data_IF_744522516622
#
_entry.id   IF_744522516622
#
_cell.length_a   1.000
_cell.length_b   1.000
_cell.length_c   1.000
_cell.angle_alpha   90.00
_cell.angle_beta   90.00
_cell.angle_gamma   90.00
#
_symmetry.space_group_name_H-M   'P 1'
#
loop_
_entity.id
_entity.type
_entity.pdbx_description
1 polymer ?
#
# COMPACT_ATOMS: atom_id res chain seq x y z
N UNK A 1 -10.82 -22.05 -12.64
CA UNK A 1 -10.00 -21.96 -13.75
C UNK A 1 -8.34 -21.80 -13.35
N UNK A 2 -7.71 -23.02 -13.75
CA UNK A 2 -6.22 -22.97 -13.39
C UNK A 2 -5.41 -21.92 -14.24
N UNK A 3 -4.52 -21.65 -13.31
CA UNK A 3 -3.55 -20.91 -13.22
C UNK A 3 -2.17 -21.42 -12.73
N UNK A 4 -0.55 -21.31 -14.22
CA UNK A 4 0.27 -21.04 -13.23
C UNK A 4 1.07 -19.97 -13.36
N UNK A 5 1.72 -20.10 -11.75
CA UNK A 5 1.85 -18.59 -10.94
C UNK A 5 3.67 -19.03 -11.13
N UNK A 6 4.41 -17.41 -11.28
CA UNK A 6 5.92 -17.95 -11.52
C UNK A 6 6.19 -15.96 -10.64
N UNK A 7 6.50 -16.29 -9.56
CA UNK A 7 6.96 -15.27 -8.62
C UNK A 7 8.69 -14.85 -9.06
N UNK A 8 9.10 -13.97 -10.08
CA UNK A 8 10.16 -13.69 -10.10
C UNK A 8 11.12 -13.03 -9.57
N UNK A 9 10.57 -11.85 -8.70
CA UNK A 9 10.87 -11.44 -7.43
C UNK A 9 10.39 -10.62 -6.93
N UNK A 10 11.22 -9.92 -5.26
CA UNK A 10 9.94 -9.26 -4.37
C UNK A 10 11.38 -8.33 -3.84
N UNK A 11 10.89 -6.80 -3.93
CA UNK A 11 11.64 -5.55 -3.49
C UNK A 11 10.96 -5.40 -2.61
N UNK A 12 11.54 -4.93 -1.56
CA UNK A 12 11.69 -4.20 -0.03
C UNK A 12 12.25 -2.87 -0.36
N UNK A 13 10.95 -1.89 -0.54
CA UNK A 13 11.36 -0.58 -0.51
C UNK A 13 10.85 0.25 0.13
N UNK A 14 11.76 1.38 1.13
CA UNK A 14 11.20 2.49 1.47
C UNK A 14 9.91 3.51 1.30
N UNK A 15 9.84 3.45 -0.14
CA UNK A 15 8.74 4.71 -0.65
C UNK A 15 8.33 4.27 -2.03
N UNK A 16 7.42 4.07 -2.43
CA UNK A 16 6.19 4.07 -3.61
C UNK A 16 6.57 4.98 -4.55
N UNK A 17 6.88 5.35 -5.63
CA UNK A 17 6.93 6.60 -6.15
C UNK A 17 5.39 7.20 -6.68
N UNK A 18 5.21 8.41 -6.99
CA UNK A 18 4.17 8.55 -7.59
C UNK A 18 2.67 8.62 -7.07
N UNK A 19 2.74 8.18 -5.29
CA UNK A 19 1.83 8.92 -4.78
C UNK A 19 1.56 10.37 -4.82
N UNK A 20 2.40 10.97 -4.64
CA UNK A 20 1.75 12.16 -4.32
C UNK A 20 2.30 13.11 -5.40
N UNK A 21 1.30 14.02 -6.20
CA UNK A 21 1.19 14.49 -7.13
C UNK A 21 1.89 15.88 -6.69
N UNK A 22 2.06 16.67 -8.46
CA UNK A 22 2.61 18.09 -7.72
C UNK A 22 1.79 19.22 -7.15
N UNK A 23 0.55 19.27 -7.62
CA UNK A 23 -0.80 19.70 -6.84
C UNK A 23 -0.46 19.15 -5.73
N UNK A 24 -0.70 17.58 -4.45
CA UNK A 24 -0.26 17.91 -3.50
C UNK A 24 0.85 18.33 -2.92
N UNK A 25 1.75 18.76 -2.98
CA UNK A 25 2.92 19.46 -2.64
C UNK A 25 2.70 20.76 -2.39
N UNK A 26 2.05 21.44 -3.63
CA UNK A 26 1.55 23.03 -3.88
C UNK A 26 0.34 23.18 -2.51
N UNK A 27 -0.41 22.34 -2.45
CA UNK A 27 -1.31 22.24 -1.34
C UNK A 27 -0.90 22.27 0.08
N UNK A 28 -0.06 21.30 0.29
CA UNK A 28 0.86 20.45 1.48
C UNK A 28 1.51 21.86 1.82
N UNK A 29 2.52 22.74 0.73
CA UNK A 29 3.01 23.59 1.10
C UNK A 29 2.37 24.94 1.61
N UNK A 30 1.25 25.68 1.08
CA UNK A 30 0.79 26.15 1.01
C UNK A 30 -0.13 26.03 2.52
N UNK A 31 -0.71 25.11 3.37
CA UNK A 31 -0.64 24.40 4.74
C UNK A 31 0.28 24.57 5.78
N UNK A 32 1.51 24.66 5.22
CA UNK A 32 2.66 24.59 5.73
C UNK A 32 3.36 26.19 6.51
N UNK A 33 2.04 26.89 5.05
CA UNK A 33 2.98 28.46 4.96
C UNK A 33 3.95 28.52 4.48
N UNK A 34 4.12 28.25 3.47
CA UNK A 34 5.20 28.05 2.74
C UNK A 34 5.09 29.36 1.72
N UNK A 35 5.43 30.42 1.20
CA UNK A 35 5.41 31.16 0.48
C UNK A 35 5.45 30.69 -1.12
N UNK A 36 4.92 31.67 -2.18
CA UNK A 36 5.13 31.26 -3.41
C UNK A 36 5.00 29.87 -3.94
N UNK A 37 4.62 28.89 -3.41
CA UNK A 37 4.40 27.06 -3.64
C UNK A 37 4.33 27.01 -5.53
N UNK A 38 3.60 27.36 -5.46
CA UNK A 38 2.58 27.36 -6.92
C UNK A 38 3.67 27.82 -8.08
N UNK A 39 4.69 28.44 -8.14
CA UNK A 39 5.68 29.32 -8.63
C UNK A 39 6.92 28.69 -8.48
N UNK A 40 7.42 27.40 -7.37
CA UNK A 40 8.61 26.72 -7.51
C UNK A 40 8.36 26.18 -8.62
N UNK A 41 9.60 25.52 -8.71
CA UNK A 41 9.87 24.43 -9.77
C UNK A 41 9.25 23.18 -9.15
N UNK A 42 8.59 22.61 -10.38
CA UNK A 42 8.17 21.67 -10.08
C UNK A 42 9.08 20.39 -8.92
N UNK A 43 10.38 20.02 -9.76
CA UNK A 43 11.35 19.06 -9.15
C UNK A 43 11.90 19.02 -7.73
N UNK A 44 11.74 20.54 -7.34
CA UNK A 44 12.03 21.38 -5.83
C UNK A 44 10.94 21.01 -5.49
N UNK A 45 9.83 20.59 -5.52
CA UNK A 45 8.70 20.40 -4.55
C UNK A 45 8.81 19.61 -3.42
N UNK A 46 9.22 18.34 -3.71
CA UNK A 46 9.89 17.41 -2.40
C UNK A 46 10.87 18.01 -1.91
N UNK A 47 11.34 18.57 -1.78
CA UNK A 47 12.65 18.70 -0.95
C UNK A 47 11.92 19.93 -0.56
N UNK A 48 10.95 21.31 -1.13
CA UNK A 48 10.43 22.56 -0.05
C UNK A 48 9.76 21.70 0.61
N UNK A 49 9.21 21.07 0.64
CA UNK A 49 7.64 20.48 1.51
C UNK A 49 8.51 19.69 2.73
N UNK A 50 9.71 19.00 2.63
CA UNK A 50 10.74 18.71 3.36
C UNK A 50 10.74 19.36 4.68
N UNK A 51 11.59 20.65 4.16
CA UNK A 51 12.02 21.52 4.96
C UNK A 51 10.72 22.35 5.84
N UNK A 52 9.77 22.53 5.05
CA UNK A 52 8.52 23.51 5.70
C UNK A 52 7.59 22.75 6.61
N UNK A 53 8.02 21.17 6.10
CA UNK A 53 7.18 20.19 7.45
C UNK A 53 8.82 20.51 8.62
N UNK A 54 9.58 20.11 8.40
CA UNK A 54 10.92 20.35 9.69
C UNK A 54 10.51 21.62 10.50
N UNK A 55 10.21 22.51 10.25
CA UNK A 55 9.82 23.41 11.09
C UNK A 55 9.05 23.13 12.13
N UNK A 56 7.58 22.33 11.81
CA UNK A 56 7.25 22.39 12.93
C UNK A 56 7.48 21.10 13.76
N UNK A 57 6.53 20.71 14.97
CA UNK A 57 6.78 19.54 15.96
C UNK A 57 6.14 18.14 15.29
N UNK A 58 6.68 17.06 15.25
CA UNK A 58 6.38 16.18 14.35
C UNK A 58 5.21 15.48 13.97
N UNK A 59 4.39 15.68 15.74
CA UNK A 59 2.72 15.24 15.58
C UNK A 59 1.77 16.33 15.52
N UNK A 60 2.41 17.76 15.14
CA UNK A 60 1.64 18.88 14.40
C UNK A 60 1.21 18.90 12.83
N UNK A 61 2.84 18.20 12.42
CA UNK A 61 3.26 18.55 11.12
C UNK A 61 2.52 16.98 10.50
N UNK A 62 2.50 15.76 11.28
CA UNK A 62 1.54 14.82 10.69
C UNK A 62 0.02 14.84 11.02
N UNK A 63 -0.21 15.88 11.64
CA UNK A 63 -2.09 16.17 12.02
C UNK A 63 -2.42 16.92 10.29
N UNK A 64 -1.51 17.82 10.36
CA UNK A 64 -1.40 18.57 8.89
C UNK A 64 -1.50 17.95 7.65
N UNK A 65 -0.95 16.64 7.32
CA UNK A 65 -0.88 16.22 6.40
C UNK A 65 -1.66 14.83 6.31
N UNK A 66 -1.80 14.01 7.32
CA UNK A 66 -3.39 13.55 7.99
C UNK A 66 -4.18 14.20 7.99
N UNK A 67 -4.51 15.52 8.19
CA UNK A 67 -5.86 16.38 7.95
C UNK A 67 -5.67 16.58 6.08
N UNK A 68 -4.85 16.90 5.64
CA UNK A 68 -4.93 16.92 3.74
C UNK A 68 -5.93 15.60 3.05
N UNK A 69 -5.11 14.29 3.76
CA UNK A 69 -5.36 13.44 3.05
C UNK A 69 -6.79 12.49 3.51
N UNK A 70 -7.01 12.48 5.07
CA UNK A 70 -8.19 11.54 5.55
C UNK A 70 -8.87 12.65 6.07
N UNK A 71 -9.51 13.99 6.50
CA UNK A 71 -10.31 14.42 6.59
C UNK A 71 -11.99 13.96 6.12
N UNK A 72 -11.91 13.32 4.89
CA UNK A 72 -13.46 12.85 4.43
C UNK A 72 -13.61 11.53 5.44
N UNK A 73 -12.61 10.78 5.64
CA UNK A 73 -12.53 9.34 6.16
C UNK A 73 -12.74 9.62 8.24
N UNK A 74 -11.90 10.33 8.47
CA UNK A 74 -11.27 10.61 10.15
C UNK A 74 -11.76 11.70 10.28
N UNK A 75 -12.55 12.39 11.86
CA UNK A 75 -12.30 13.21 12.09
C UNK A 75 -11.39 13.79 12.95
N UNK A 76 -11.31 15.04 13.30
CA UNK A 76 -10.18 16.00 14.11
C UNK A 76 -9.45 15.12 15.34
N UNK A 77 -10.66 14.51 15.98
CA UNK A 77 -9.57 13.59 17.56
C UNK A 77 -9.18 12.24 16.92
N UNK A 78 -9.70 11.65 15.79
CA UNK A 78 -9.03 10.42 15.27
C UNK A 78 -7.31 10.73 14.69
N UNK A 79 -7.59 11.96 13.70
CA UNK A 79 -6.45 12.64 13.57
C UNK A 79 -5.27 12.66 14.58
N UNK A 80 -5.60 13.62 15.06
CA UNK A 80 -4.72 13.98 16.46
C UNK A 80 -4.37 12.85 17.14
N UNK A 81 -5.42 11.86 17.38
CA UNK A 81 -4.55 10.73 17.99
C UNK A 81 -3.66 9.93 17.12
N UNK A 82 -4.30 9.69 16.17
CA UNK A 82 -3.49 8.79 14.74
C UNK A 82 -1.89 9.59 14.61
N UNK A 83 -2.03 11.34 15.03
CA UNK A 83 -0.28 11.95 14.73
C UNK A 83 0.84 11.37 15.57
N UNK A 84 0.32 11.29 16.81
CA UNK A 84 0.73 10.92 18.35
C UNK A 84 1.22 9.87 18.01
N UNK A 85 0.10 8.57 17.70
CA UNK A 85 0.67 7.44 17.49
C UNK A 85 1.67 6.81 16.35
N UNK A 86 1.93 7.77 15.66
CA UNK A 86 2.53 7.44 14.73
C UNK A 86 4.12 7.68 14.97
N UNK A 87 4.54 8.61 16.38
CA UNK A 87 5.62 8.42 16.37
C UNK A 87 6.30 7.35 17.43
N UNK A 88 5.53 6.59 17.93
CA UNK A 88 5.22 5.15 18.72
C UNK A 88 5.81 4.30 17.58
N UNK A 89 4.65 3.73 16.66
CA UNK A 89 3.98 3.12 16.50
C UNK A 89 3.82 2.76 15.04
N UNK A 90 3.96 1.65 14.51
CA UNK A 90 4.03 1.54 12.49
C UNK A 90 2.20 1.90 12.29
N UNK A 91 1.65 2.98 12.54
CA UNK A 91 0.47 2.67 12.37
C UNK A 91 -0.02 2.24 11.16
N UNK A 92 -0.08 2.58 10.23
CA UNK A 92 0.22 1.78 8.38
C UNK A 92 -0.11 0.83 8.57
N UNK A 93 0.68 0.07 9.23
CA UNK A 93 0.77 -1.71 9.43
C UNK A 93 -0.48 -1.73 10.31
N UNK A 94 -1.06 -1.50 11.42
CA UNK A 94 -1.71 -1.92 12.88
C UNK A 94 -2.82 -1.60 12.34
N UNK A 95 -3.17 -0.40 11.82
CA UNK A 95 -4.79 0.38 11.54
C UNK A 95 -5.88 -0.52 11.40
N UNK A 96 -7.03 -0.70 12.07
CA UNK A 96 -8.13 -1.73 11.85
C UNK A 96 -8.67 -1.18 10.46
N UNK A 97 -8.95 -0.13 9.77
CA UNK A 97 -9.11 0.10 8.91
C UNK A 97 -8.24 -0.44 7.55
N UNK A 98 -8.20 -1.33 6.87
CA UNK A 98 -7.21 -1.61 6.26
C UNK A 98 -7.20 -0.93 4.67
N UNK A 99 -8.30 -0.48 4.46
CA UNK A 99 -8.07 0.60 3.17
C UNK A 99 -7.68 2.03 3.06
N UNK A 100 -7.36 1.93 4.40
CA UNK A 100 -6.44 3.21 5.11
C UNK A 100 -4.77 3.45 5.08
N UNK A 101 -4.65 1.69 5.06
CA UNK A 101 -2.98 1.71 5.65
C UNK A 101 -2.22 2.18 4.49
N UNK A 102 -2.47 1.87 3.47
CA UNK A 102 -1.48 2.68 1.71
C UNK A 102 -1.44 3.77 2.44
N UNK A 103 -2.87 4.72 2.49
CA UNK A 103 -2.23 6.28 2.65
C UNK A 103 -1.80 6.33 4.01
N UNK A 104 -2.07 5.92 5.19
CA UNK A 104 -1.54 6.02 6.09
C UNK A 104 0.29 5.65 5.68
N UNK A 105 0.60 4.86 4.92
CA UNK A 105 2.11 4.13 4.81
C UNK A 105 3.03 5.68 3.81
N UNK A 106 2.13 6.17 2.59
CA UNK A 106 2.57 7.40 2.34
C UNK A 106 2.57 8.54 3.29
N UNK A 107 1.71 8.69 3.95
CA UNK A 107 2.47 10.09 5.28
C UNK A 107 3.31 9.55 5.76
N UNK A 108 3.82 8.40 6.54
CA UNK A 108 4.44 8.22 7.48
C UNK A 108 6.06 8.02 6.23
N UNK A 109 6.06 7.58 5.47
CA UNK A 109 7.37 7.77 4.81
C UNK A 109 7.39 9.40 4.47
N UNK A 110 6.42 10.25 4.05
CA UNK A 110 6.97 11.65 3.87
C UNK A 110 7.63 12.17 5.32
N UNK A 111 6.92 11.60 6.41
CA UNK A 111 7.18 12.34 7.72
C UNK A 111 8.48 11.44 8.14
N UNK A 112 8.89 10.60 7.62
CA UNK A 112 9.97 9.48 8.06
C UNK A 112 11.58 10.58 7.65
N UNK A 113 11.13 10.58 6.68
CA UNK A 113 11.74 11.49 5.72
C UNK A 113 12.27 13.10 6.09
N UNK A 114 11.40 13.58 6.40
CA UNK A 114 11.69 14.96 7.00
C UNK A 114 11.77 15.29 7.76
N UNK A 115 12.01 14.29 9.07
CA UNK A 115 12.12 14.25 9.98
C UNK A 115 13.74 13.49 10.74
N UNK A 116 14.37 12.71 9.64
CA UNK A 116 15.70 12.04 9.49
C UNK A 116 15.57 10.75 10.41
N UNK A 117 14.30 9.91 10.46
CA UNK A 117 14.17 8.83 11.14
C UNK A 117 13.19 8.81 12.62
N UNK A 118 12.46 10.23 12.92
CA UNK A 118 11.96 10.47 14.16
C UNK A 118 10.28 9.85 14.45
N UNK A 119 10.06 9.19 13.00
CA UNK A 119 8.70 8.35 12.78
C UNK A 119 9.17 6.91 12.43
N UNK A 120 8.47 5.68 13.18
CA UNK A 120 8.99 4.48 12.46
C UNK A 120 9.38 4.45 11.17
N UNK A 121 10.36 3.50 10.40
CA UNK A 121 10.61 3.43 9.34
C UNK A 121 9.64 2.20 8.72
N UNK A 122 8.43 2.43 7.88
CA UNK A 122 7.68 1.43 7.36
C UNK A 122 7.90 1.36 6.04
N UNK A 123 8.20 -0.16 5.57
CA UNK A 123 8.34 -0.25 3.99
C UNK A 123 7.25 -0.80 3.45
N UNK A 124 7.36 -0.87 1.58
CA UNK A 124 6.08 -1.80 0.73
C UNK A 124 7.13 -2.84 0.64
N UNK A 125 6.61 -3.82 -0.12
CA UNK A 125 6.66 -4.72 -0.97
C UNK A 125 6.51 -4.67 -1.83
N UNK A 126 7.65 -4.40 -2.92
CA UNK A 126 6.78 -4.70 -4.62
C UNK A 126 7.12 -5.94 -4.91
N UNK A 127 6.37 -6.91 -5.35
CA UNK A 127 6.37 -8.17 -5.98
C UNK A 127 5.83 -8.96 -7.47
N UNK A 128 7.17 -8.29 -8.32
CA UNK A 128 6.74 -8.87 -9.60
C UNK A 128 6.78 -11.00 -10.04
N UNK A 129 5.50 -10.69 -10.74
CA UNK A 129 5.41 -12.15 -10.58
C UNK A 129 4.52 -12.50 -12.16
N UNK A 130 4.18 -13.39 -12.95
CA UNK A 130 3.31 -13.52 -13.88
C UNK A 130 2.17 -14.79 -13.27
N UNK A 131 1.02 -15.08 -13.91
CA UNK A 131 -0.14 -15.85 -13.58
C UNK A 131 -0.80 -15.83 -15.45
N UNK A 132 -0.26 -17.05 -15.84
CA UNK A 132 -0.69 -17.33 -17.12
C UNK A 132 -1.80 -18.59 -16.81
N UNK A 133 -3.02 -18.29 -17.56
CA UNK A 133 -3.95 -19.52 -17.60
C UNK A 133 -3.83 -20.90 -18.30
N UNK A 134 -3.84 -21.99 -17.82
CA UNK A 134 -3.33 -23.06 -18.14
C UNK A 134 -3.98 -23.16 -19.32
N UNK A 135 -5.18 -23.51 -19.07
CA UNK A 135 -6.48 -23.47 -20.28
C UNK A 135 -7.63 -22.23 -20.09
N UNK A 136 -7.36 -21.66 -20.93
CA UNK A 136 -8.38 -20.74 -21.51
C UNK A 136 -8.02 -18.98 -21.79
N UNK A 137 -8.26 -17.97 -21.83
CA UNK A 137 -8.16 -16.98 -22.21
C UNK A 137 -7.49 -16.57 -21.16
N UNK A 138 -6.68 -15.46 -21.68
CA UNK A 138 -6.44 -13.95 -20.86
C UNK A 138 -7.23 -13.09 -20.17
N UNK A 139 -7.34 -12.96 -18.78
CA UNK A 139 -8.16 -11.74 -18.41
C UNK A 139 -7.35 -11.44 -17.55
N UNK A 140 -8.27 -10.10 -17.47
CA UNK A 140 -7.50 -9.21 -16.19
C UNK A 140 -7.78 -9.53 -14.61
N UNK A 141 -6.71 -9.87 -13.87
CA UNK A 141 -7.06 -10.04 -12.23
C UNK A 141 -7.42 -8.81 -11.66
N UNK A 142 -8.11 -9.34 -10.53
CA UNK A 142 -8.43 -8.19 -9.47
C UNK A 142 -7.66 -8.77 -8.17
N UNK A 143 -7.39 -7.49 -7.29
CA UNK A 143 -6.74 -7.64 -6.28
C UNK A 143 -6.76 -8.99 -5.45
N UNK A 144 -8.14 -9.42 -5.48
CA UNK A 144 -8.67 -10.49 -4.85
C UNK A 144 -8.53 -11.70 -5.66
N UNK A 145 -8.41 -12.23 -6.79
CA UNK A 145 -8.04 -13.03 -8.08
C UNK A 145 -6.05 -13.11 -7.32
N UNK A 146 -5.90 -12.25 -7.35
CA UNK A 146 -4.40 -12.14 -7.28
C UNK A 146 -3.68 -12.90 -5.65
N UNK A 147 -4.62 -12.27 -4.76
CA UNK A 147 -4.00 -12.75 -3.33
C UNK A 147 -4.42 -14.20 -3.31
N UNK A 148 -5.80 -14.56 -3.79
CA UNK A 148 -6.17 -16.09 -3.74
C UNK A 148 -5.53 -16.93 -4.61
N UNK A 149 -5.03 -16.63 -5.62
CA UNK A 149 -3.76 -17.26 -6.38
C UNK A 149 -2.65 -17.19 -5.95
N UNK A 150 -1.93 -16.58 -4.96
CA UNK A 150 -0.63 -16.25 -4.49
C UNK A 150 -0.93 -17.39 -3.10
N UNK A 151 -1.83 -17.71 -2.86
CA UNK A 151 -2.17 -18.10 -1.48
C UNK A 151 -1.12 -19.45 -1.75
N UNK A 152 -1.23 -20.57 -2.30
CA UNK A 152 -0.35 -21.50 -2.56
C UNK A 152 1.31 -21.29 -2.78
N UNK A 153 1.58 -20.55 -2.54
CA UNK A 153 2.82 -19.68 -2.77
C UNK A 153 3.32 -19.35 -1.06
N UNK A 154 2.43 -18.66 -1.04
CA UNK A 154 2.74 -17.93 0.78
C UNK A 154 2.42 -18.85 1.72
N UNK A 155 3.71 -18.46 2.67
CA UNK A 155 3.78 -19.68 3.72
C UNK A 155 2.58 -19.69 4.77
N UNK A 156 2.43 -20.67 5.17
CA UNK A 156 0.80 -20.85 6.47
C UNK A 156 0.95 -20.10 7.87
N UNK A 157 2.23 -18.96 7.96
CA UNK A 157 2.27 -18.56 8.44
C UNK A 157 1.93 -16.85 8.91
N UNK A 158 2.10 -16.88 7.04
CA UNK A 158 1.76 -15.02 6.77
C UNK A 158 0.70 -14.76 7.00
N UNK A 159 0.58 -13.28 7.28
CA UNK A 159 -0.51 -12.45 7.57
C UNK A 159 -1.69 -12.51 7.90
N UNK A 160 -1.72 -12.56 5.83
CA UNK A 160 -2.70 -12.40 5.40
C UNK A 160 -3.90 -14.09 5.35
N UNK A 161 -3.07 -14.58 5.47
CA UNK A 161 -3.84 -16.52 5.62
C UNK A 161 -4.06 -16.81 6.78
N UNK A 162 -3.48 -16.07 7.89
CA UNK A 162 -3.57 -15.84 9.74
C UNK A 162 -4.95 -15.24 9.50
N UNK A 163 -5.39 -13.70 9.06
CA UNK A 163 -6.36 -13.14 9.12
C UNK A 163 -7.37 -13.26 8.17
N UNK A 164 -7.46 -14.15 7.52
CA UNK A 164 -8.05 -14.30 6.29
C UNK A 164 -8.34 -15.49 5.62
N UNK A 165 -7.92 -16.58 6.64
CA UNK A 165 -8.19 -18.12 6.16
C UNK A 165 -9.24 -18.33 5.01
N UNK A 166 -10.45 -18.42 5.44
CA UNK A 166 -11.35 -18.03 4.58
C UNK A 166 -11.80 -17.79 3.58
N UNK A 167 -11.49 -16.11 3.25
CA UNK A 167 -11.65 -15.72 2.05
C UNK A 167 -10.29 -15.73 0.95
N UNK A 168 -9.12 -16.39 1.45
CA UNK A 168 -8.15 -16.97 0.95
C UNK A 168 -8.39 -18.34 0.26
N UNK A 169 -9.19 -18.99 0.87
CA UNK A 169 -9.61 -20.84 0.91
C UNK A 169 -10.52 -20.87 -0.08
N UNK A 170 -11.98 -20.07 0.33
CA UNK A 170 -13.14 -20.79 0.16
C UNK A 170 -13.42 -19.45 -1.61
N UNK A 171 -14.75 -19.70 -1.96
CA UNK A 171 -14.86 -18.80 -3.14
C UNK A 171 -16.26 -18.02 -2.54
N UNK A 172 -15.71 -16.99 -1.39
CA UNK A 172 -16.54 -16.23 -0.78
C UNK A 172 -15.91 -14.68 -1.38
N UNK A 173 -16.58 -13.54 -1.42
CA UNK A 173 -15.81 -12.30 -1.05
C UNK A 173 -14.52 -11.63 -0.59
N UNK A 174 -13.61 -11.03 -0.94
CA UNK A 174 -12.39 -10.65 -0.43
C UNK A 174 -12.50 -9.09 -0.64
N UNK A 175 -13.30 -8.19 0.18
CA UNK A 175 -13.10 -6.84 -0.55
C UNK A 175 -12.12 -6.13 0.47
N UNK A 176 -11.21 -7.01 1.63
CA UNK A 176 -10.51 -5.99 2.11
C UNK A 176 -8.98 -6.45 1.03
N UNK A 177 -9.21 -7.31 0.10
CA UNK A 177 -8.13 -7.14 -0.77
C UNK A 177 -7.12 -5.99 -1.59
N UNK A 178 -8.57 -5.13 -1.55
CA UNK A 178 -8.42 -3.59 -2.22
C UNK A 178 -7.43 -2.80 -1.23
N UNK A 179 -7.48 -2.89 -0.18
CA UNK A 179 -6.82 -2.82 0.83
C UNK A 179 -5.47 -3.27 1.08
N UNK A 180 -5.28 -4.00 0.64
CA UNK A 180 -4.00 -5.22 1.22
C UNK A 180 -3.01 -4.87 -0.26
N UNK A 181 -3.83 -5.12 -1.51
CA UNK A 181 -2.91 -4.80 -2.47
C UNK A 181 -3.19 -3.61 -3.23
N UNK A 182 -2.15 -2.51 -2.66
CA UNK A 182 -1.87 -1.18 -2.64
C UNK A 182 -2.57 -0.55 -4.16
N UNK A 183 -1.52 -1.10 -5.18
CA UNK A 183 -1.45 -1.09 -7.17
C UNK A 183 -0.96 -1.91 -7.07
N UNK A 184 -1.93 -2.51 -8.23
CA UNK A 184 -1.94 -3.98 -9.21
C UNK A 184 -1.53 -3.01 -10.33
N UNK A 185 -0.41 -3.52 -11.22
CA UNK A 185 -0.40 -3.03 -12.49
C UNK A 185 0.07 -3.79 -13.21
N UNK A 186 -0.45 -4.63 -14.64
CA UNK A 186 -0.20 -5.10 -15.77
C UNK A 186 -0.45 -4.49 -17.37
N UNK A 187 0.04 -4.88 -18.15
CA UNK A 187 0.02 -4.39 -19.47
C UNK A 187 -0.44 -5.54 -20.33
N UNK A 188 -0.10 -6.72 -19.96
CA UNK A 188 -0.78 -7.39 -20.75
C UNK A 188 -1.45 -8.88 -20.13
N UNK A 189 -2.37 -8.42 -19.03
CA UNK A 189 -3.15 -8.79 -18.12
C UNK A 189 -1.91 -10.56 -17.59
N UNK A 190 -1.35 -10.55 -18.29
CA UNK A 190 -0.23 -11.86 -17.62
C UNK A 190 0.85 -11.38 -16.81
N UNK A 191 1.80 -10.56 -16.52
CA UNK A 191 2.74 -10.05 -16.07
C UNK A 191 2.21 -8.73 -14.98
N UNK A 192 2.61 -9.18 -13.93
CA UNK A 192 2.00 -8.04 -12.84
C UNK A 192 2.78 -7.55 -12.02
N UNK A 193 3.17 -6.37 -11.35
CA UNK A 193 3.81 -6.06 -10.59
C UNK A 193 2.30 -5.52 -9.26
N UNK A 194 2.49 -5.86 -7.88
CA UNK A 194 1.66 -5.54 -6.92
C UNK A 194 2.39 -4.52 -6.25
N UNK A 195 1.98 -3.43 -5.13
CA UNK A 195 2.78 -2.92 -4.30
C UNK A 195 1.43 -3.24 -2.74
N UNK A 196 2.55 -3.81 -1.88
CA UNK A 196 1.94 -3.66 -0.55
C UNK A 196 2.52 -3.36 0.48
N UNK A 197 1.55 -3.67 1.53
CA UNK A 197 2.86 -3.34 3.12
C UNK A 197 4.33 -4.46 3.43
N UNK A 198 5.10 -4.29 3.58
CA UNK A 198 6.15 -5.42 4.31
C UNK A 198 5.25 -6.42 5.42
N UNK A 199 4.56 -6.25 6.19
CA UNK A 199 3.89 -6.58 7.34
C UNK A 199 2.99 -7.74 6.21
N UNK A 200 2.37 -7.38 5.00
CA UNK A 200 1.60 -7.90 4.44
C UNK A 200 1.89 -9.38 3.56
N UNK A 201 2.89 -8.94 2.99
CA UNK A 201 4.06 -9.78 2.06
C UNK A 201 5.66 -9.43 2.14
N UNK A 202 6.10 -10.39 2.39
CA UNK A 202 7.56 -10.36 2.72
C UNK A 202 8.02 -11.23 1.80
N UNK A 203 9.71 -11.48 1.83
CA UNK A 203 10.41 -12.26 1.08
C UNK A 203 10.50 -13.68 1.81
N UNK A 204 10.30 -13.60 3.45
CA UNK A 204 10.86 -14.62 3.75
C UNK A 204 8.70 -15.25 3.81
N UNK A 205 7.62 -14.54 3.54
CA UNK A 205 6.20 -15.63 3.13
C UNK A 205 6.43 -16.22 1.94
N UNK A 206 7.54 -16.55 1.03
CA UNK A 206 7.23 -17.09 0.16
C UNK A 206 7.98 -18.68 0.38
N UNK A 207 7.23 -19.25 -0.05
CA UNK A 207 7.62 -20.82 0.34
C UNK A 207 7.95 -21.43 -0.92
N UNK A 208 7.44 -20.98 -2.51
CA UNK A 208 7.43 -21.34 -4.13
C UNK A 208 7.69 -20.58 -4.70
N UNK A 209 8.50 -20.12 -5.80
CA UNK A 209 8.78 -19.69 -6.77
C UNK A 209 7.72 -19.48 -8.11
N UNK A 210 7.53 -20.87 -8.32
CA UNK A 210 6.41 -21.63 -9.56
C UNK A 210 5.62 -22.82 -8.50
N UNK A 211 4.19 -22.57 -9.20
CA UNK A 211 3.06 -23.12 -8.57
C UNK A 211 1.83 -23.30 -9.11
N UNK A 212 1.16 -23.91 -9.24
CA UNK A 212 -0.40 -24.01 -9.76
C UNK A 212 -1.10 -23.33 -8.72
N UNK A 213 -2.65 -22.77 -9.53
CA UNK A 213 -3.58 -22.30 -8.56
C UNK A 213 -4.90 -22.81 -8.96
N UNK A 214 -6.18 -22.46 -8.32
CA UNK A 214 -7.27 -22.72 -8.85
C UNK A 214 -8.32 -21.53 -8.23
N UNK A 215 -8.90 -20.22 -9.42
CA UNK A 215 -9.30 -19.49 -9.42
C UNK A 215 -10.80 -19.89 -9.53
N UNK A 216 -11.85 -19.60 -8.20
CA UNK A 216 -13.19 -20.20 -8.65
C UNK A 216 -13.82 -19.08 -9.13
N UNK A 217 -14.71 -19.18 -10.23
CA UNK A 217 -15.64 -17.93 -10.94
C UNK A 217 -16.84 -17.94 -9.64
N UNK A 218 -17.16 -16.99 -9.53
CA UNK A 218 -18.05 -16.45 -8.43
C UNK A 218 -19.33 -16.87 -9.65
N UNK A 219 -20.55 -17.76 -9.18
CA UNK A 219 -21.25 -17.91 -10.14
C UNK A 219 -21.93 -16.41 -9.72
N UNK A 220 -22.25 -15.34 -10.64
CA UNK A 220 -23.12 -14.34 -10.60
C UNK A 220 -24.54 -14.52 -10.32
N UNK A 221 -25.38 -14.43 -9.40
CA UNK A 221 -26.79 -15.24 -9.37
C UNK A 221 -27.57 -14.05 -9.84
N UNK A 222 -27.94 -14.78 -11.77
CA UNK A 222 -28.74 -14.27 -12.32
C UNK A 222 -30.28 -13.64 -12.00
#
# INVERSE_FOLDING_TARGET
MNYQIIIKRIDTVNEVEGYWSDEDFIQLLEKFNFPDAATAEKKNLPELLEMAISDYEPNEAAEIVLAYKLSEELNEGQIEQISHNMLIDKVCEEYPEIHLQGTLFHINQLLFKAYNGKFPNAKASVVHFSMTPVDGEVKELTAENVLKLLNNGLSDRNLIKRLFDDQMSKNIPFPEAEGIIWELNTEDNVNYSLVTSENWINNEDITASEFEGILEEIEEEV
#
